data_IF_306695762451
#
_entry.id   IF_306695762451
#
_cell.length_a   1.000
_cell.length_b   1.000
_cell.length_c   1.000
_cell.angle_alpha   90.00
_cell.angle_beta   90.00
_cell.angle_gamma   90.00
#
_symmetry.space_group_name_H-M   'P 1'
#
loop_
_entity.id
_entity.type
_entity.pdbx_description
1 polymer ?
#
# COMPACT_ATOMS: atom_id res chain seq x y z
N UNK A 1 -12.01 -4.49 -15.94
CA UNK A 1 -13.43 -4.89 -15.41
C UNK A 1 -13.11 -6.14 -15.59
N UNK A 2 -13.02 -7.17 -15.27
CA UNK A 2 -13.54 -8.76 -16.15
C UNK A 2 -12.53 -10.16 -15.20
N UNK A 3 -11.75 -9.68 -14.22
CA UNK A 3 -11.13 -10.95 -13.02
C UNK A 3 -11.98 -10.95 -12.23
N UNK A 4 -12.92 -12.45 -11.70
CA UNK A 4 -13.11 -12.57 -10.49
C UNK A 4 -11.99 -12.85 -9.17
N UNK A 5 -10.71 -12.72 -9.32
CA UNK A 5 -9.91 -13.04 -8.26
C UNK A 5 -9.69 -14.76 -8.41
N UNK A 6 -9.88 -15.13 -9.15
CA UNK A 6 -9.70 -16.68 -9.56
C UNK A 6 -8.92 -16.88 -10.84
N UNK A 7 -7.64 -16.82 -11.15
CA UNK A 7 -6.78 -15.58 -12.04
C UNK A 7 -7.50 -14.93 -12.49
N UNK A 8 -6.61 -14.13 -13.18
CA UNK A 8 -6.76 -12.88 -13.96
C UNK A 8 -7.17 -13.05 -15.74
N UNK A 9 -7.35 -14.29 -16.05
CA UNK A 9 -7.79 -15.10 -17.19
C UNK A 9 -7.96 -13.52 -18.23
N UNK A 10 -8.92 -12.70 -18.23
CA UNK A 10 -8.91 -11.63 -19.22
C UNK A 10 -8.56 -10.99 -19.24
N UNK A 11 -7.27 -10.06 -18.62
CA UNK A 11 -6.40 -9.76 -18.69
C UNK A 11 -4.82 -9.70 -19.41
N UNK A 12 -5.00 -10.44 -18.43
CA UNK A 12 -3.74 -11.90 -19.40
C UNK A 12 -4.03 -12.29 -20.68
N UNK A 13 -5.06 -12.97 -20.80
CA UNK A 13 -5.75 -13.07 -22.32
C UNK A 13 -5.65 -12.01 -23.15
N UNK A 14 -5.52 -10.52 -22.81
CA UNK A 14 -5.12 -9.03 -23.33
C UNK A 14 -3.76 -9.11 -23.53
N UNK A 15 -2.99 -9.73 -22.57
CA UNK A 15 -1.63 -9.39 -22.79
C UNK A 15 -1.12 -10.50 -23.68
N UNK A 16 -2.14 -12.04 -23.65
CA UNK A 16 -1.04 -13.08 -24.65
C UNK A 16 -1.48 -12.49 -26.09
N UNK A 17 -2.71 -11.70 -26.41
CA UNK A 17 -2.73 -11.32 -27.91
C UNK A 17 -1.94 -10.13 -28.05
N UNK A 18 -1.74 -9.51 -27.36
CA UNK A 18 -0.63 -8.31 -27.57
C UNK A 18 0.65 -8.74 -27.79
N UNK A 19 1.31 -10.17 -27.13
CA UNK A 19 2.55 -10.47 -27.23
C UNK A 19 2.54 -11.77 -28.46
N UNK A 20 1.17 -11.73 -29.20
CA UNK A 20 1.10 -12.60 -30.44
C UNK A 20 0.62 -11.70 -31.42
N UNK A 21 1.03 -10.20 -31.28
CA UNK A 21 0.71 -8.94 -32.05
C UNK A 21 -0.52 -8.81 -32.71
N UNK A 22 -1.42 -8.76 -31.72
CA UNK A 22 -2.82 -8.99 -31.97
C UNK A 22 -3.10 -7.33 -30.98
N UNK A 23 -4.04 -6.73 -31.38
CA UNK A 23 -5.07 -5.77 -30.28
C UNK A 23 -4.11 -4.37 -30.69
N UNK A 24 -3.59 -3.75 -29.45
CA UNK A 24 -3.35 -2.69 -29.10
C UNK A 24 -2.21 -2.86 -27.95
N UNK A 25 -1.19 -1.87 -28.33
CA UNK A 25 0.20 -1.53 -26.88
C UNK A 25 0.38 -0.41 -26.97
N UNK A 26 1.01 0.03 -25.64
CA UNK A 26 1.41 1.16 -25.44
C UNK A 26 2.94 0.96 -25.87
N UNK A 27 3.11 1.91 -27.19
CA UNK A 27 4.97 1.83 -27.05
C UNK A 27 5.72 3.32 -27.10
N UNK A 28 6.53 3.30 -25.67
CA UNK A 28 7.20 4.68 -25.81
C UNK A 28 6.05 5.86 -25.79
N UNK A 29 5.20 6.08 -25.14
CA UNK A 29 3.93 7.02 -24.80
C UNK A 29 2.85 7.17 -25.86
N UNK A 30 2.98 5.86 -26.69
CA UNK A 30 2.15 5.91 -28.36
C UNK A 30 1.18 4.61 -27.95
N UNK A 31 -0.41 4.51 -28.30
CA UNK A 31 -1.34 3.55 -28.51
C UNK A 31 -1.02 3.03 -29.58
N UNK A 32 -1.08 1.76 -30.04
CA UNK A 32 -0.71 1.48 -31.40
C UNK A 32 -0.66 0.10 -31.65
N UNK A 33 -0.97 -0.48 -33.03
CA UNK A 33 -1.40 -2.06 -33.27
C UNK A 33 0.00 -2.62 -32.33
N UNK A 34 -0.32 -3.71 -31.79
CA UNK A 34 0.39 -4.75 -30.93
C UNK A 34 1.75 -4.90 -32.32
N UNK A 35 1.68 -5.57 -32.95
CA UNK A 35 2.64 -5.82 -34.37
C UNK A 35 3.57 -5.06 -34.54
N UNK A 36 2.96 -3.59 -34.73
CA UNK A 36 3.50 -2.63 -35.24
C UNK A 36 4.96 -2.28 -34.01
N UNK A 37 4.35 -2.28 -32.51
CA UNK A 37 4.73 -2.20 -31.90
C UNK A 37 6.16 -3.33 -31.37
N UNK A 38 5.82 -4.47 -31.39
CA UNK A 38 6.77 -5.21 -31.46
C UNK A 38 8.17 -5.18 -32.78
N UNK A 39 7.45 -5.00 -33.77
CA UNK A 39 8.50 -4.78 -34.81
C UNK A 39 9.27 -3.22 -34.64
N UNK A 40 8.80 -2.39 -34.35
CA UNK A 40 9.68 -1.43 -33.65
C UNK A 40 10.55 -1.57 -32.40
N UNK A 41 10.01 -2.37 -31.59
CA UNK A 41 11.11 -3.23 -30.37
C UNK A 41 11.76 -4.17 -30.72
N UNK A 42 12.19 -4.77 -32.20
CA UNK A 42 12.98 -5.50 -32.85
C UNK A 42 12.51 -7.33 -32.31
N UNK A 43 11.12 -6.87 -31.84
CA UNK A 43 10.78 -8.64 -31.24
C UNK A 43 9.97 -9.11 -32.82
N UNK A 44 9.68 -10.42 -32.48
CA UNK A 44 8.99 -11.03 -33.04
C UNK A 44 7.60 -11.66 -32.31
N UNK A 45 6.17 -11.56 -33.54
CA UNK A 45 5.10 -12.24 -32.23
C UNK A 45 5.63 -13.77 -31.78
N UNK A 46 4.91 -13.46 -30.75
CA UNK A 46 5.00 -14.70 -30.00
C UNK A 46 4.16 -16.46 -30.48
N UNK A 47 4.58 -16.92 -30.86
CA UNK A 47 4.37 -18.45 -31.19
C UNK A 47 3.71 -19.05 -30.34
N UNK A 48 2.62 -19.51 -29.77
CA UNK A 48 2.37 -20.29 -28.81
C UNK A 48 2.13 -21.57 -28.98
N UNK A 49 2.50 -22.74 -28.31
CA UNK A 49 2.80 -24.02 -28.17
C UNK A 49 2.11 -24.47 -26.81
N UNK A 50 1.78 -26.19 -27.17
CA UNK A 50 1.42 -26.76 -25.86
C UNK A 50 1.41 -26.22 -24.83
N UNK A 51 -0.15 -25.94 -24.03
CA UNK A 51 0.02 -25.61 -23.19
C UNK A 51 0.71 -24.27 -22.51
N UNK A 52 1.61 -23.24 -23.45
CA UNK A 52 1.71 -21.91 -23.38
C UNK A 52 0.55 -21.00 -22.96
N UNK A 53 -0.85 -21.12 -23.59
CA UNK A 53 -1.83 -20.16 -23.57
C UNK A 53 -2.07 -20.43 -22.14
N UNK A 54 -2.36 -21.48 -21.27
CA UNK A 54 -3.03 -21.88 -20.36
C UNK A 54 -1.69 -21.41 -19.49
N UNK A 55 -0.82 -21.42 -19.05
CA UNK A 55 0.52 -21.28 -18.18
C UNK A 55 0.65 -19.30 -18.19
N UNK A 56 0.53 -18.97 -19.05
CA UNK A 56 0.29 -17.32 -19.50
C UNK A 56 -0.58 -16.95 -18.71
N UNK A 57 -2.13 -17.14 -19.21
CA UNK A 57 -3.28 -16.47 -18.68
C UNK A 57 -3.55 -16.85 -17.51
N UNK A 58 -3.67 -18.10 -16.45
CA UNK A 58 -3.91 -18.68 -15.51
C UNK A 58 -2.66 -18.42 -14.33
N UNK A 59 -2.96 -17.45 -14.18
CA UNK A 59 -1.75 -16.45 -13.09
C UNK A 59 -2.83 -15.27 -12.01
N UNK A 60 -2.32 -15.01 -11.41
CA UNK A 60 -2.97 -14.12 -10.67
C UNK A 60 -1.94 -12.99 -10.30
N UNK A 61 -1.13 -12.65 -11.93
CA UNK A 61 0.04 -11.40 -11.67
C UNK A 61 -0.65 -10.04 -11.73
N UNK A 62 -1.63 -9.91 -12.32
CA UNK A 62 -2.23 -8.63 -12.45
C UNK A 62 -2.72 -8.42 -11.01
N UNK A 63 -3.44 -9.10 -10.35
CA UNK A 63 -4.27 -8.77 -8.82
C UNK A 63 -2.74 -8.83 -8.12
N UNK A 64 -1.88 -9.52 -7.75
CA UNK A 64 -0.75 -9.26 -7.34
C UNK A 64 0.22 -8.06 -7.22
N UNK A 65 0.39 -7.69 -8.94
CA UNK A 65 0.83 -6.99 -8.95
C UNK A 65 -0.16 -5.37 -8.52
N UNK A 66 -1.02 -5.77 -8.65
CA UNK A 66 -1.79 -4.58 -8.48
C UNK A 66 -2.00 -4.41 -6.95
N UNK A 67 -1.98 -5.43 -6.15
CA UNK A 67 -1.44 -5.08 -4.67
C UNK A 67 -0.78 -4.78 -4.49
N UNK A 68 0.62 -4.98 -4.65
CA UNK A 68 2.13 -4.61 -4.42
C UNK A 68 2.30 -2.69 -4.59
N UNK A 69 1.66 -2.35 -5.74
CA UNK A 69 1.90 -1.14 -5.98
C UNK A 69 0.69 -0.56 -4.85
N UNK A 70 -0.52 -0.92 -4.60
CA UNK A 70 -1.20 -0.22 -3.52
C UNK A 70 -0.64 -0.09 -1.94
N UNK A 71 -0.42 -1.01 -1.79
CA UNK A 71 0.87 -1.37 -0.31
C UNK A 71 2.47 -0.35 -0.40
N UNK A 72 2.92 -0.17 -1.66
CA UNK A 72 3.52 0.99 -1.66
C UNK A 72 3.30 2.79 -1.49
N UNK A 73 1.92 2.50 -1.93
CA UNK A 73 0.90 3.85 -2.04
C UNK A 73 0.53 4.11 -1.02
N UNK A 74 0.48 2.68 0.39
CA UNK A 74 -0.26 2.92 1.36
C UNK A 74 1.07 3.12 2.56
N UNK A 75 1.90 2.18 2.09
CA UNK A 75 3.64 2.77 2.78
C UNK A 75 3.93 4.40 3.10
N UNK A 76 3.72 4.87 2.32
CA UNK A 76 4.09 6.55 1.93
C UNK A 76 3.01 7.31 2.72
N UNK A 77 1.60 6.63 2.39
CA UNK A 77 0.04 7.28 3.19
C UNK A 77 0.45 7.42 4.34
N UNK A 78 0.57 6.15 5.03
CA UNK A 78 1.32 5.84 6.64
C UNK A 78 2.12 7.27 7.29
N UNK A 79 3.26 7.12 6.31
CA UNK A 79 4.17 8.35 6.59
C UNK A 79 3.66 9.73 6.63
N UNK A 80 2.83 9.61 5.75
CA UNK A 80 2.77 11.55 5.48
C UNK A 80 1.55 12.21 6.71
N UNK A 81 0.52 10.39 6.41
CA UNK A 81 -0.55 11.04 7.61
C UNK A 81 0.23 10.94 8.72
N UNK A 82 0.84 10.72 8.88
CA UNK A 82 1.39 10.64 11.09
C UNK A 82 2.05 11.97 10.93
N UNK A 83 2.68 12.55 10.18
CA UNK A 83 3.68 13.91 9.73
C UNK A 83 2.11 15.19 10.22
N UNK A 84 0.87 14.69 9.32
CA UNK A 84 -0.03 15.35 9.33
C UNK A 84 -0.84 15.74 10.25
N UNK A 85 -0.55 14.32 11.35
CA UNK A 85 -1.20 14.43 12.70
C UNK A 85 -0.78 14.98 13.66
N UNK A 86 1.00 15.17 13.49
CA UNK A 86 1.96 15.84 14.69
C UNK A 86 1.67 17.15 14.36
N UNK A 87 1.78 17.70 12.86
CA UNK A 87 1.28 19.35 12.83
C UNK A 87 -0.12 19.75 13.42
N UNK A 88 -1.19 18.76 13.54
CA UNK A 88 -2.30 18.90 14.23
C UNK A 88 -2.49 18.93 15.41
N UNK A 89 -1.77 18.02 16.20
CA UNK A 89 -1.47 18.10 17.49
C UNK A 89 -0.82 19.18 17.93
N UNK A 90 0.19 19.65 17.40
CA UNK A 90 0.45 20.96 17.57
C UNK A 90 -0.05 22.16 17.37
N UNK A 91 -1.17 22.55 16.40
CA UNK A 91 -2.19 23.47 16.02
C UNK A 91 -3.40 23.27 16.80
N UNK A 92 -3.58 22.75 17.44
CA UNK A 92 -4.75 21.89 18.23
C UNK A 92 -3.96 22.41 19.54
N UNK A 93 -2.82 21.88 20.48
CA UNK A 93 -2.04 21.91 21.31
C UNK A 93 -2.92 21.10 21.91
N UNK A 94 -2.43 19.78 21.15
CA UNK A 94 -3.41 17.92 21.76
C UNK A 94 -2.49 17.82 23.22
N UNK A 95 -2.87 17.42 23.97
CA UNK A 95 -2.14 15.95 25.47
C UNK A 95 -1.41 15.58 24.57
N UNK A 96 -0.18 15.28 25.32
CA UNK A 96 0.36 13.83 24.45
C UNK A 96 0.51 12.79 25.54
N UNK A 97 -0.26 12.96 26.35
CA UNK A 97 -0.57 11.99 27.46
C UNK A 97 -0.89 10.44 26.87
N UNK A 98 -1.80 10.49 25.70
CA UNK A 98 -2.14 10.08 24.81
C UNK A 98 -1.33 8.91 23.93
N UNK A 99 -0.11 9.62 23.81
CA UNK A 99 1.12 8.94 23.15
C UNK A 99 2.09 8.66 24.42
N UNK A 100 1.96 8.81 25.46
CA UNK A 100 2.75 7.98 26.23
C UNK A 100 3.34 6.50 26.26
N UNK A 101 4.69 6.35 26.47
CA UNK A 101 4.99 5.01 26.62
C UNK A 101 4.81 4.19 27.37
N UNK A 102 4.38 4.47 28.74
CA UNK A 102 4.09 3.76 29.48
C UNK A 102 2.25 3.65 29.73
N UNK A 103 1.85 4.82 29.33
CA UNK A 103 0.13 4.50 28.82
C UNK A 103 0.03 3.37 28.16
N UNK A 104 0.51 3.83 27.30
CA UNK A 104 0.43 2.39 25.81
C UNK A 104 0.72 1.35 25.99
N UNK A 105 2.05 1.10 26.72
CA UNK A 105 2.27 -0.53 27.27
C UNK A 105 1.62 -1.05 28.06
N UNK A 106 0.57 -0.46 29.04
CA UNK A 106 -0.34 -0.98 30.01
C UNK A 106 -1.31 -1.49 29.68
N UNK A 107 -2.18 -1.82 28.23
CA UNK A 107 -2.60 -2.41 27.65
C UNK A 107 -2.16 -2.62 26.30
N UNK A 108 -1.55 -3.90 26.04
CA UNK A 108 -1.33 -4.37 24.61
C UNK A 108 -2.49 -4.34 23.63
N UNK A 109 -2.11 -3.41 22.33
CA UNK A 109 -3.19 -3.45 21.04
C UNK A 109 -2.00 -3.46 19.74
N UNK A 110 -2.51 -3.87 18.90
CA UNK A 110 -1.62 -3.82 17.65
C UNK A 110 -1.24 -2.67 17.20
N UNK A 111 0.37 -2.55 16.97
CA UNK A 111 0.71 -1.30 16.42
C UNK A 111 0.89 -0.23 17.13
N UNK A 112 0.35 0.03 18.46
CA UNK A 112 0.18 1.59 19.53
C UNK A 112 1.06 1.77 19.63
N UNK A 113 2.01 0.93 20.07
CA UNK A 113 2.90 1.41 20.75
C UNK A 113 4.47 2.12 19.75
N UNK A 114 4.63 1.52 18.62
CA UNK A 114 5.31 2.08 17.41
C UNK A 114 4.56 3.25 16.84
N UNK A 115 3.04 3.48 16.59
CA UNK A 115 2.77 4.48 16.50
C UNK A 115 2.87 5.51 17.48
N UNK A 116 2.85 5.17 18.62
CA UNK A 116 3.19 6.42 19.93
C UNK A 116 4.37 6.37 19.60
N UNK A 117 5.22 6.01 19.26
CA UNK A 117 7.07 5.88 19.15
C UNK A 117 7.30 6.97 18.36
N UNK A 118 6.94 6.35 16.93
CA UNK A 118 6.68 7.91 15.86
C UNK A 118 6.39 9.10 15.50
N UNK A 119 5.24 9.20 16.32
CA UNK A 119 4.64 10.36 17.03
C UNK A 119 5.40 11.16 18.03
N UNK A 120 6.14 10.51 18.95
CA UNK A 120 6.98 10.64 19.71
C UNK A 120 8.46 11.72 19.14
N UNK A 121 8.54 10.88 18.39
CA UNK A 121 9.88 11.19 17.45
C UNK A 121 9.29 12.52 16.46
N UNK A 122 8.15 12.25 16.10
CA UNK A 122 7.91 13.44 15.02
C UNK A 122 7.56 14.92 15.46
N UNK A 123 7.11 14.88 16.88
CA UNK A 123 6.96 16.35 17.80
C UNK A 123 8.19 16.33 18.56
N UNK A 124 9.45 15.49 18.49
CA UNK A 124 10.52 16.11 19.17
C UNK A 124 11.08 17.35 19.30
N UNK A 125 11.07 18.22 20.18
CA UNK A 125 11.58 19.61 20.31
C UNK A 125 10.29 20.10 20.46
N UNK A 126 9.49 19.73 19.96
CA UNK A 126 7.53 21.03 20.14
C UNK A 126 7.79 21.17 21.31
N UNK A 127 6.80 22.56 21.26
CA UNK A 127 6.50 23.26 22.68
C UNK A 127 5.28 21.92 23.35
N UNK A 128 4.86 21.53 23.02
CA UNK A 128 3.86 20.60 23.38
C UNK A 128 4.47 19.58 24.77
N UNK A 129 5.34 19.30 24.56
CA UNK A 129 6.51 18.77 25.32
C UNK A 129 6.72 19.47 27.26
N UNK A 130 6.04 20.89 27.10
CA UNK A 130 6.41 21.89 27.93
C UNK A 130 4.99 21.98 28.85
N UNK A 131 5.44 21.66 30.73
CA UNK A 131 4.13 21.57 31.02
C UNK A 131 3.19 22.86 30.98
N UNK A 132 1.95 22.27 31.00
CA UNK A 132 0.54 22.99 30.71
C UNK A 132 0.76 23.53 28.97
N UNK A 133 1.17 22.51 28.64
CA UNK A 133 0.92 22.97 26.70
C UNK A 133 -0.07 22.99 26.57
N UNK A 134 -0.77 21.95 26.87
CA UNK A 134 -1.93 21.16 26.64
C UNK A 134 -3.38 22.35 26.61
N UNK A 135 -4.09 22.20 25.51
CA UNK A 135 -5.57 22.84 25.79
C UNK A 135 -6.20 22.85 26.79
N UNK A 136 -6.63 21.12 26.83
CA UNK A 136 -7.63 20.52 27.34
C UNK A 136 -6.97 19.46 28.16
N UNK A 137 -7.26 19.08 29.61
CA UNK A 137 -7.48 17.45 30.28
C UNK A 137 -7.43 16.46 29.62
N UNK A 138 -8.79 16.38 28.54
CA UNK A 138 -8.64 15.54 27.71
C UNK A 138 -9.14 16.15 26.24
N UNK A 139 -9.02 15.74 25.37
CA UNK A 139 -8.81 15.68 23.68
C UNK A 139 -9.65 14.81 23.51
N UNK A 140 -10.42 15.41 22.30
CA UNK A 140 -11.36 14.34 21.71
C UNK A 140 -10.94 13.20 21.09
N UNK A 141 -11.75 12.00 21.01
CA UNK A 141 -11.28 10.36 20.56
C UNK A 141 -10.42 10.59 19.47
N UNK A 142 -10.23 11.70 17.98
CA UNK A 142 -9.58 11.74 17.20
C UNK A 142 -8.43 11.97 17.00
N UNK A 143 -8.20 12.62 18.70
CA UNK A 143 -6.50 13.06 18.80
C UNK A 143 -6.26 11.96 20.26
N UNK A 144 -7.33 11.28 20.96
CA UNK A 144 -6.78 10.55 22.27
C UNK A 144 -6.21 9.31 21.29
N UNK A 145 -7.53 8.50 20.38
CA UNK A 145 -7.17 7.11 20.03
C UNK A 145 -5.98 6.88 18.67
N UNK A 146 -5.64 8.00 17.85
CA UNK A 146 -4.52 8.37 17.08
C UNK A 146 -4.16 6.95 17.22
N UNK A 147 -3.06 6.35 18.58
CA UNK A 147 -2.33 5.41 18.63
C UNK A 147 -2.97 3.99 18.04
N UNK A 148 -4.26 3.94 18.89
CA UNK A 148 -5.25 2.46 18.52
C UNK A 148 -5.13 2.22 17.05
N UNK A 149 -6.00 3.55 16.48
CA UNK A 149 -6.43 3.60 15.22
C UNK A 149 -5.18 3.33 14.20
N UNK A 150 -4.18 3.92 14.37
CA UNK A 150 -3.16 4.23 13.15
C UNK A 150 -2.07 2.54 13.70
N UNK A 151 -2.66 2.16 14.57
CA UNK A 151 -2.06 0.83 15.09
C UNK A 151 -2.58 -0.39 14.29
N UNK A 152 -3.99 -0.20 14.37
CA UNK A 152 -4.65 -1.57 13.73
C UNK A 152 -4.64 -0.98 11.98
N UNK A 153 -4.29 0.24 11.67
CA UNK A 153 -4.06 -0.19 9.85
C UNK A 153 -2.71 -0.49 10.18
N UNK A 154 -1.39 -0.21 10.86
CA UNK A 154 0.07 -0.77 10.53
C UNK A 154 -0.32 -2.36 10.36
N UNK A 155 -1.20 -2.80 11.59
CA UNK A 155 -1.66 -4.32 12.23
C UNK A 155 -1.93 -4.68 10.37
N UNK A 156 -3.15 -4.42 9.81
CA UNK A 156 -3.89 -4.83 8.51
C UNK A 156 -2.77 -4.57 7.47
N UNK A 157 -1.82 -3.33 7.57
CA UNK A 157 -1.26 -3.34 6.34
C UNK A 157 0.13 -4.29 6.74
N UNK A 158 0.23 -4.39 7.37
CA UNK A 158 1.60 -5.74 7.52
C UNK A 158 1.21 -7.15 7.33
N UNK A 159 -0.49 -6.75 7.48
CA UNK A 159 -1.12 -8.53 7.17
C UNK A 159 -0.86 -8.67 5.95
N UNK A 160 -1.69 -7.75 4.62
CA UNK A 160 -1.75 -7.80 3.61
C UNK A 160 -0.25 -7.72 2.69
N UNK A 161 1.17 -6.93 3.05
CA UNK A 161 1.86 -6.99 2.79
C UNK A 161 2.56 -8.27 2.98
N UNK A 162 2.35 -9.16 3.77
CA UNK A 162 2.87 -10.62 4.26
C UNK A 162 2.14 -11.37 3.15
N UNK A 163 0.91 -11.59 3.12
CA UNK A 163 -0.12 -12.58 1.94
C UNK A 163 -0.07 -11.92 0.47
N UNK A 164 0.77 -10.79 0.38
CA UNK A 164 0.67 -10.38 -1.13
C UNK A 164 2.60 -11.03 -1.21
N UNK A 165 3.24 -10.60 -0.46
CA UNK A 165 4.69 -11.22 -0.90
C UNK A 165 4.76 -12.89 -0.16
N UNK A 166 4.03 -13.40 -0.22
CA UNK A 166 3.60 -14.65 -0.20
C UNK A 166 3.11 -14.76 -1.70
N UNK A 167 2.39 -14.58 -1.82
CA UNK A 167 1.65 -14.88 -3.69
C UNK A 167 2.14 -14.01 -4.81
N UNK A 168 3.41 -13.13 -4.41
CA UNK A 168 4.30 -12.71 -5.32
C UNK A 168 5.17 -13.46 -5.40
N UNK A 169 6.24 -14.33 -4.60
CA UNK A 169 6.96 -14.85 -4.63
C UNK A 169 6.44 -16.86 -5.01
N UNK A 170 5.56 -17.20 -4.90
CA UNK A 170 5.04 -18.35 -5.42
C UNK A 170 4.16 -18.74 -5.99
N UNK A 171 4.08 -19.82 -6.91
CA UNK A 171 3.74 -20.47 -7.82
C UNK A 171 2.11 -20.89 -7.03
N UNK A 172 1.05 -20.41 -7.64
CA UNK A 172 -0.45 -21.17 -7.23
C UNK A 172 -0.70 -22.41 -7.74
#
# INVERSE_FOLDING_TARGET
WGSIGAADLAHLGHMARALRGDGETEFQGRIMPSGEALALAGLEPLDLREKDGHAIIVANSLSTGTACLCLEDVAHLIDWALAAVALNYEAFRSSLTAIDEDALAARPAFGQREIGARLRAELAGSGLWKDRAARRLQDPLSYRCVPQVWGGLLNAFEQAKLATEIELTHSG
#
